data_IF_757265055371
#
_entry.id   IF_757265055371
#
_cell.length_a   1.000
_cell.length_b   1.000
_cell.length_c   1.000
_cell.angle_alpha   90.00
_cell.angle_beta   90.00
_cell.angle_gamma   90.00
#
_symmetry.space_group_name_H-M   'P 1'
#
loop_
_entity.id
_entity.type
_entity.pdbx_description
1 polymer ?
#
# COMPACT_ATOMS: atom_id res chain seq x y z
N UNK A 1 -12.29 9.97 46.07
CA UNK A 1 -13.56 8.98 46.85
C UNK A 1 -12.99 8.50 48.27
N UNK A 2 -13.33 8.71 49.39
CA UNK A 2 -12.72 8.18 50.39
C UNK A 2 -13.95 7.41 51.08
N UNK A 3 -13.72 6.46 51.25
CA UNK A 3 -14.88 4.52 51.13
C UNK A 3 -15.85 4.91 50.81
N UNK A 4 -16.39 4.00 49.74
CA UNK A 4 -17.97 3.35 49.48
C UNK A 4 -18.83 2.72 50.44
N UNK A 5 -18.07 2.25 51.74
CA UNK A 5 -19.10 1.29 52.77
C UNK A 5 -20.18 2.40 53.17
N UNK A 6 -21.09 1.84 53.41
CA UNK A 6 -22.32 2.34 54.07
C UNK A 6 -22.04 2.52 55.22
N UNK A 7 -22.75 3.74 56.70
CA UNK A 7 -22.42 4.39 57.40
C UNK A 7 -22.19 3.52 58.30
N UNK A 8 -23.32 1.82 58.57
CA UNK A 8 -23.54 1.10 59.38
C UNK A 8 -21.81 0.07 59.83
N UNK A 9 -21.25 -0.23 58.77
CA UNK A 9 -20.63 -1.20 58.10
C UNK A 9 -18.80 -0.81 57.90
N UNK A 10 -18.59 0.83 57.73
CA UNK A 10 -17.67 1.33 57.45
C UNK A 10 -16.41 1.37 59.13
N UNK A 11 -16.88 1.18 59.89
CA UNK A 11 -16.08 1.21 61.18
C UNK A 11 -15.74 -0.55 61.60
N UNK A 12 -15.82 -1.38 60.18
CA UNK A 12 -15.39 -2.99 60.98
C UNK A 12 -14.22 -2.99 59.90
N UNK A 13 -13.03 -3.18 60.58
CA UNK A 13 -11.94 -2.93 60.37
C UNK A 13 -11.42 -4.11 58.67
N UNK A 14 -11.75 -5.11 58.81
CA UNK A 14 -11.43 -6.44 57.75
C UNK A 14 -12.58 -5.90 56.48
N UNK A 15 -13.62 -5.04 56.52
CA UNK A 15 -14.12 -4.58 55.71
C UNK A 15 -13.78 -3.49 54.89
N UNK A 16 -13.29 -2.69 55.75
CA UNK A 16 -12.51 -1.71 55.43
C UNK A 16 -11.25 -2.20 54.44
N UNK A 17 -10.73 -3.22 54.98
CA UNK A 17 -9.24 -3.65 54.42
C UNK A 17 -9.58 -4.09 53.15
N UNK A 18 -10.80 -4.65 52.88
CA UNK A 18 -11.17 -5.19 51.68
C UNK A 18 -11.41 -4.57 50.32
N UNK A 19 -12.45 -2.99 50.79
CA UNK A 19 -12.73 -2.16 50.19
C UNK A 19 -11.25 -1.93 49.75
N UNK A 20 -10.65 -1.26 50.31
CA UNK A 20 -9.18 -0.85 49.88
C UNK A 20 -8.28 -1.93 49.16
N UNK A 21 -8.06 -2.98 49.16
CA UNK A 21 -7.63 -3.79 48.46
C UNK A 21 -8.33 -4.01 46.93
N UNK A 22 -9.27 -3.62 47.24
CA UNK A 22 -10.86 -4.06 45.99
C UNK A 22 -10.39 -2.75 45.23
N UNK A 23 -10.54 -2.02 46.02
CA UNK A 23 -10.32 -0.29 45.38
C UNK A 23 -8.45 -0.08 44.82
N UNK A 24 -7.91 -0.66 45.31
CA UNK A 24 -6.38 -0.72 44.86
C UNK A 24 -6.37 -1.57 43.50
N UNK A 25 -6.86 -2.53 43.40
CA UNK A 25 -7.06 -3.38 42.17
C UNK A 25 -7.55 -2.70 40.92
N UNK A 26 -8.67 -2.07 41.46
CA UNK A 26 -9.66 -1.63 40.43
C UNK A 26 -8.52 0.02 39.52
N UNK A 27 -8.10 0.46 40.61
CA UNK A 27 -7.44 1.88 40.12
C UNK A 27 -6.14 1.50 39.34
N UNK A 28 -5.85 0.66 39.36
CA UNK A 28 -4.29 -0.37 38.88
C UNK A 28 -4.69 -1.09 37.59
N UNK A 29 -6.39 -0.94 36.95
CA UNK A 29 -6.91 -1.95 35.90
C UNK A 29 -6.50 -0.61 35.04
N UNK A 30 -5.75 -0.61 33.58
CA UNK A 30 -5.59 0.46 32.75
C UNK A 30 -6.92 0.44 32.02
N UNK A 31 -7.13 0.69 31.97
CA UNK A 31 -8.71 1.19 31.21
C UNK A 31 -8.23 1.27 30.01
N UNK A 32 -7.90 1.83 29.48
CA UNK A 32 -7.20 2.38 27.50
C UNK A 32 -6.66 1.00 27.35
N UNK A 33 -6.34 -0.42 28.24
CA UNK A 33 -5.48 -1.24 27.14
C UNK A 33 -7.26 -2.51 27.13
N UNK A 34 -8.32 -2.33 28.17
CA UNK A 34 -9.21 -2.94 27.96
C UNK A 34 -10.08 -2.81 26.49
N UNK A 35 -9.81 -1.22 26.02
CA UNK A 35 -10.74 -0.75 25.00
C UNK A 35 -9.82 -0.68 23.68
N UNK A 36 -9.44 -2.57 23.35
CA UNK A 36 -9.36 -2.94 22.13
C UNK A 36 -9.53 -2.28 21.08
N UNK A 37 -10.87 -1.83 20.87
CA UNK A 37 -11.55 -1.46 19.63
C UNK A 37 -11.34 -0.16 19.08
N UNK A 38 -10.93 0.59 20.05
CA UNK A 38 -10.34 2.18 19.85
C UNK A 38 -9.19 1.62 19.41
N UNK A 39 -8.75 1.28 17.61
CA UNK A 39 -7.71 1.47 17.10
C UNK A 39 -6.37 2.09 17.58
N UNK A 40 -6.71 3.15 17.63
CA UNK A 40 -6.01 4.46 17.18
C UNK A 40 -5.04 4.55 19.25
N UNK A 41 -5.67 3.96 19.98
CA UNK A 41 -5.06 3.82 21.77
C UNK A 41 -4.72 2.56 21.86
N UNK A 42 -4.64 1.06 20.91
CA UNK A 42 -3.97 0.09 21.11
C UNK A 42 -2.51 0.13 20.82
N UNK A 43 -1.56 -0.54 21.71
CA UNK A 43 -0.26 -0.83 21.51
C UNK A 43 -0.28 -1.68 20.08
N UNK A 44 1.07 -1.25 19.75
CA UNK A 44 1.15 -2.28 17.92
C UNK A 44 1.64 -3.34 17.79
N UNK A 45 1.89 -3.83 19.18
CA UNK A 45 1.82 -5.38 19.34
C UNK A 45 0.64 -6.09 19.19
N UNK A 46 -0.34 -5.25 19.34
CA UNK A 46 -2.15 -5.80 18.90
C UNK A 46 -2.88 -5.93 17.78
N UNK A 47 -2.07 -4.94 17.13
CA UNK A 47 -2.64 -4.48 15.73
C UNK A 47 -2.12 -6.27 15.01
N UNK A 48 -1.07 -7.07 14.40
CA UNK A 48 -1.35 -8.28 14.13
C UNK A 48 -2.78 -9.18 14.32
N UNK A 49 -3.11 -9.35 15.77
CA UNK A 49 -4.49 -10.20 16.44
C UNK A 49 -5.51 -9.30 15.87
N UNK A 50 -5.43 -8.07 15.91
CA UNK A 50 -6.80 -7.39 15.39
C UNK A 50 -7.05 -7.56 13.75
N UNK A 51 -5.57 -7.33 13.05
CA UNK A 51 -5.52 -7.61 11.55
C UNK A 51 -6.10 -9.22 11.01
N UNK A 52 -6.00 -10.10 11.67
CA UNK A 52 -6.55 -11.58 12.16
C UNK A 52 -7.80 -11.42 12.29
N UNK A 53 -8.36 -10.83 13.33
CA UNK A 53 -10.12 -10.90 13.78
C UNK A 53 -10.97 -10.33 12.43
N UNK A 54 -10.64 -9.40 12.41
CA UNK A 54 -11.16 -8.34 11.08
C UNK A 54 -10.65 -9.25 9.71
N UNK A 55 -9.39 -10.19 9.73
CA UNK A 55 -9.31 -10.89 8.77
C UNK A 55 -8.96 -9.53 7.44
N UNK A 56 -7.99 -9.03 7.56
CA UNK A 56 -7.55 -8.05 6.78
C UNK A 56 -5.80 -8.47 6.92
N UNK A 57 -5.25 -9.65 7.51
CA UNK A 57 -3.90 -10.15 6.80
C UNK A 57 -3.65 -10.43 5.91
N UNK A 58 -2.30 -10.07 5.53
CA UNK A 58 -1.13 -10.54 3.91
C UNK A 58 -1.93 -8.96 3.06
N UNK A 59 -2.19 -9.94 2.03
CA UNK A 59 -2.75 -9.07 0.96
C UNK A 59 -4.01 -8.12 0.96
N UNK A 60 -4.41 -8.36 1.92
CA UNK A 60 -5.68 -7.72 2.28
C UNK A 60 -5.67 -6.50 2.70
N UNK A 61 -4.30 -6.25 2.83
CA UNK A 61 -3.95 -5.08 3.36
C UNK A 61 -2.49 -4.72 4.18
N UNK A 62 -2.51 -5.52 4.89
CA UNK A 62 -1.77 -5.58 6.43
C UNK A 62 -0.25 -5.74 5.56
N UNK A 63 -0.12 -6.46 4.57
CA UNK A 63 1.56 -6.96 3.98
C UNK A 63 1.43 -5.60 3.09
N UNK A 64 1.18 -4.53 2.70
CA UNK A 64 1.23 -3.74 1.99
C UNK A 64 1.17 -2.60 3.20
N UNK A 65 0.94 -2.08 3.64
CA UNK A 65 0.79 -1.13 4.69
C UNK A 65 2.25 -1.08 5.51
N UNK A 66 2.98 -0.51 5.41
CA UNK A 66 4.46 -0.07 5.91
C UNK A 66 4.61 1.05 7.00
N UNK A 67 3.55 1.90 7.14
CA UNK A 67 3.91 2.52 8.69
C UNK A 67 2.37 2.00 9.66
N UNK A 68 2.86 2.36 10.71
CA UNK A 68 1.61 1.64 11.37
C UNK A 68 -0.04 2.53 11.46
N UNK A 69 0.43 3.46 11.04
CA UNK A 69 -1.01 4.81 10.92
C UNK A 69 -1.53 3.98 9.76
N UNK A 70 -0.54 3.45 8.68
CA UNK A 70 -1.83 2.55 7.22
C UNK A 70 -2.19 1.49 7.98
N UNK A 71 -1.24 0.59 9.13
CA UNK A 71 -1.47 -0.54 9.71
C UNK A 71 -3.13 -0.40 10.59
N UNK A 72 -3.00 0.60 11.30
CA UNK A 72 -4.69 1.36 12.02
C UNK A 72 -5.59 1.57 11.00
N UNK A 73 -5.26 2.23 9.77
CA UNK A 73 -6.69 2.79 8.76
C UNK A 73 -6.95 1.51 8.48
N UNK A 74 -6.09 0.45 8.09
CA UNK A 74 -6.50 -0.96 7.12
C UNK A 74 -7.70 -1.52 7.85
N UNK A 75 -7.02 -1.61 9.61
CA UNK A 75 -7.64 -2.58 10.08
C UNK A 75 -9.36 -1.32 10.86
N UNK A 76 -9.51 -0.37 10.46
CA UNK A 76 -10.66 1.11 10.79
C UNK A 76 -11.03 0.08 9.63
N UNK A 77 -11.04 0.17 8.52
CA UNK A 77 -11.72 0.15 6.85
C UNK A 77 -11.73 -0.87 6.81
N UNK A 78 -11.80 -2.26 8.10
CA UNK A 78 -11.89 -3.62 7.19
C UNK A 78 -13.32 -3.46 7.41
N UNK A 79 -14.56 -3.54 8.09
CA UNK A 79 -15.49 -3.44 8.18
C UNK A 79 -16.48 -2.92 7.11
N UNK A 80 -15.77 -1.75 6.46
CA UNK A 80 -16.51 -0.95 5.40
C UNK A 80 -16.23 -1.96 4.13
N UNK A 81 -14.56 -2.28 3.77
CA UNK A 81 -14.18 -2.78 2.62
C UNK A 81 -14.55 -3.96 2.51
N UNK A 82 -15.36 -4.76 3.62
CA UNK A 82 -16.11 -6.33 3.41
C UNK A 82 -17.37 -6.15 3.09
N UNK A 83 -18.16 -5.23 3.61
CA UNK A 83 -19.31 -5.12 3.22
C UNK A 83 -19.76 -4.32 1.50
N UNK A 84 -18.69 -3.55 1.25
CA UNK A 84 -18.49 -2.71 -0.40
C UNK A 84 -17.54 -3.83 -1.09
N UNK A 85 -17.56 -4.67 -0.92
CA UNK A 85 -16.24 -6.01 -1.64
C UNK A 85 -16.94 -6.01 -3.02
N UNK A 86 -16.43 -6.37 -4.00
CA UNK A 86 -16.69 -6.27 -5.28
C UNK A 86 -16.97 -5.14 -5.86
N UNK A 87 -16.95 -3.48 -5.47
CA UNK A 87 -17.36 -2.67 -5.65
C UNK A 87 -16.07 -1.81 -6.21
N UNK A 88 -16.01 -1.04 -7.17
CA UNK A 88 -15.28 -0.07 -7.59
C UNK A 88 -14.68 0.83 -6.25
N UNK A 89 -15.40 1.16 -5.66
CA UNK A 89 -15.17 1.78 -4.48
C UNK A 89 -14.68 1.22 -3.11
N UNK A 90 -14.80 -0.61 -3.24
CA UNK A 90 -13.86 -1.26 -2.39
C UNK A 90 -12.56 -1.05 -2.35
N UNK A 91 -12.56 -1.14 -4.20
CA UNK A 91 -11.15 -0.99 -4.74
C UNK A 91 -10.24 -0.01 -4.72
N UNK A 92 -11.25 1.33 -4.63
CA UNK A 92 -10.38 2.19 -4.22
C UNK A 92 -9.92 2.64 -2.85
N UNK A 93 -11.08 2.47 -1.92
CA UNK A 93 -10.48 2.76 -0.55
C UNK A 93 -9.39 1.63 -0.13
N UNK A 94 -9.17 0.35 -0.74
CA UNK A 94 -8.28 -0.73 -0.40
C UNK A 94 -6.57 0.02 -0.91
N UNK A 95 -7.20 0.83 -2.04
CA UNK A 95 -5.49 1.16 -2.09
C UNK A 95 -5.06 2.48 -1.74
N UNK A 96 -6.36 2.89 -1.16
CA UNK A 96 -6.16 4.63 -0.76
C UNK A 96 -5.69 4.00 1.02
N UNK A 97 -5.92 2.73 1.76
CA UNK A 97 -5.15 2.52 2.92
C UNK A 97 -3.68 2.05 2.73
N UNK A 98 -3.66 2.02 1.60
CA UNK A 98 -2.04 1.40 1.23
C UNK A 98 -1.58 2.39 0.90
N UNK A 99 -1.60 4.05 0.21
CA UNK A 99 -1.09 4.82 0.52
C UNK A 99 -1.29 5.75 -0.85
N UNK A 100 -1.85 4.93 -1.74
CA UNK A 100 -2.82 5.59 -3.14
C UNK A 100 -4.14 6.57 -2.71
N UNK A 101 -4.63 7.11 -2.72
CA UNK A 101 -5.47 7.91 -2.27
C UNK A 101 -6.17 8.38 -3.52
N UNK A 102 -5.41 8.73 -4.70
CA UNK A 102 -5.88 9.30 -5.81
C UNK A 102 -5.76 8.56 -7.18
N UNK A 103 -6.28 7.18 -6.43
CA UNK A 103 -6.40 5.88 -7.88
C UNK A 103 -7.18 5.93 -8.57
N UNK A 104 -7.01 6.28 -9.80
CA UNK A 104 -8.20 6.74 -10.92
C UNK A 104 -8.33 4.80 -11.56
N UNK A 105 -9.77 4.43 -11.55
CA UNK A 105 -10.10 3.74 -12.62
C UNK A 105 -11.03 3.60 -13.37
N UNK A 106 -10.07 3.24 -14.46
CA UNK A 106 -11.19 3.47 -16.16
C UNK A 106 -11.49 2.18 -16.30
N UNK A 107 -13.21 1.75 -16.49
CA UNK A 107 -13.76 1.00 -16.92
C UNK A 107 -13.79 0.46 -18.24
N UNK A 108 -13.85 -0.68 -18.88
CA UNK A 108 -14.44 -0.56 -20.89
C UNK A 108 -13.02 -0.47 -21.51
N UNK A 109 -12.18 -0.99 -21.15
CA UNK A 109 -10.91 -0.49 -21.31
C UNK A 109 -10.17 -1.67 -23.29
N UNK A 110 -11.00 -2.26 -22.50
CA UNK A 110 -10.74 -4.08 -23.36
C UNK A 110 -11.49 -3.55 -25.29
N UNK A 111 -10.86 -3.92 -25.70
CA UNK A 111 -10.84 -3.71 -27.74
C UNK A 111 -11.95 -5.03 -28.17
N UNK A 112 -12.01 -6.02 -26.92
CA UNK A 112 -12.74 -7.39 -27.54
C UNK A 112 -14.54 -7.58 -26.86
N UNK A 113 -14.93 -8.63 -27.16
CA UNK A 113 -16.33 -8.77 -26.85
C UNK A 113 -16.33 -8.87 -25.06
N UNK A 114 -15.09 -8.69 -24.49
CA UNK A 114 -14.73 -9.21 -23.07
C UNK A 114 -14.61 -7.86 -22.40
N UNK A 115 -14.59 -6.66 -23.27
CA UNK A 115 -13.78 -5.32 -22.63
C UNK A 115 -14.54 -4.47 -21.89
N UNK A 116 -16.18 -4.94 -21.76
CA UNK A 116 -16.84 -4.26 -20.62
C UNK A 116 -16.61 -4.74 -19.13
N UNK A 117 -16.04 -6.13 -19.14
CA UNK A 117 -15.49 -6.49 -17.84
C UNK A 117 -14.10 -6.13 -17.62
N UNK A 118 -13.62 -5.60 -18.36
CA UNK A 118 -11.63 -5.26 -18.42
C UNK A 118 -11.71 -3.87 -17.71
N UNK A 119 -10.94 -3.55 -16.90
CA UNK A 119 -10.60 -2.42 -16.40
C UNK A 119 -9.12 -1.92 -16.27
N UNK A 120 -8.52 -0.90 -16.22
CA UNK A 120 -6.89 -0.33 -15.43
C UNK A 120 -7.05 0.44 -14.32
N UNK A 121 -6.11 0.25 -13.87
CA UNK A 121 -5.63 1.42 -12.70
C UNK A 121 -4.83 2.64 -12.60
N UNK A 122 -4.54 3.72 -12.94
CA UNK A 122 -3.94 4.60 -13.05
C UNK A 122 -3.24 4.98 -11.47
N UNK A 123 -2.39 5.06 -11.06
CA UNK A 123 -1.97 5.11 -9.69
C UNK A 123 -1.20 6.18 -9.27
N UNK A 124 -0.77 7.36 -8.31
CA UNK A 124 0.24 8.18 -8.63
C UNK A 124 1.14 7.48 -7.81
N UNK A 125 2.33 7.82 -8.56
CA UNK A 125 3.65 7.13 -8.18
C UNK A 125 4.30 8.11 -6.35
N UNK A 126 3.98 9.12 -7.00
CA UNK A 126 4.45 10.01 -6.10
C UNK A 126 6.25 10.04 -5.23
N UNK A 127 6.16 9.50 -4.03
CA UNK A 127 7.47 9.30 -3.75
C UNK A 127 7.11 7.61 -3.30
N UNK A 128 6.29 6.57 -3.94
CA UNK A 128 6.44 5.50 -3.70
C UNK A 128 7.06 4.85 -4.33
N UNK A 129 8.24 3.67 -3.80
CA UNK A 129 8.84 3.21 -4.53
C UNK A 129 8.54 1.94 -5.35
N UNK A 130 8.57 2.15 -6.76
CA UNK A 130 7.89 1.14 -7.74
C UNK A 130 9.08 0.27 -8.44
N UNK A 131 8.82 -1.34 -7.44
CA UNK A 131 9.35 -2.34 -7.54
C UNK A 131 8.60 -3.22 -8.00
N UNK A 132 9.12 -3.94 -8.83
CA UNK A 132 8.06 -5.42 -9.52
C UNK A 132 7.33 -6.15 -8.34
N UNK A 133 8.00 -6.29 -7.13
CA UNK A 133 7.67 -7.01 -5.85
C UNK A 133 5.89 -6.13 -5.21
N UNK A 134 6.76 -4.65 -5.45
CA UNK A 134 5.23 -4.12 -4.93
C UNK A 134 4.17 -3.98 -5.69
N UNK A 135 4.57 -4.01 -7.59
CA UNK A 135 3.33 -4.15 -8.47
C UNK A 135 1.96 -5.57 -8.25
N UNK A 136 2.79 -6.66 -7.66
CA UNK A 136 2.70 -8.21 -7.52
C UNK A 136 1.69 -8.34 -6.18
N UNK A 137 2.33 -7.32 -5.41
CA UNK A 137 1.41 -6.90 -4.06
C UNK A 137 0.05 -6.31 -3.97
N UNK A 138 -0.03 -5.31 -5.09
CA UNK A 138 -1.21 -4.36 -5.19
C UNK A 138 -2.01 -4.67 -6.33
N UNK A 139 -1.18 -5.81 -7.34
CA UNK A 139 -2.06 -6.80 -7.99
C UNK A 139 -2.81 -7.72 -7.24
N UNK A 140 -2.48 -8.86 -6.12
CA UNK A 140 -2.82 -9.32 -5.18
C UNK A 140 -4.14 -9.13 -4.33
N UNK A 141 -4.08 -7.35 -4.24
CA UNK A 141 -4.97 -6.30 -3.12
C UNK A 141 -5.92 -6.17 -3.89
N UNK A 142 -5.86 -5.57 -5.05
CA UNK A 142 -7.04 -5.46 -5.92
C UNK A 142 -7.51 -7.01 -6.70
N UNK A 143 -7.01 -7.99 -6.67
CA UNK A 143 -7.50 -9.25 -6.72
C UNK A 143 -8.59 -9.60 -5.69
N UNK A 144 -8.31 -9.59 -4.49
CA UNK A 144 -8.92 -9.24 -3.43
C UNK A 144 -10.53 -8.80 -2.98
N UNK A 145 -10.27 -7.73 -3.43
CA UNK A 145 -11.41 -6.75 -3.37
C UNK A 145 -12.13 -6.25 -4.70
N UNK A 146 -11.52 -6.66 -5.95
CA UNK A 146 -12.52 -6.51 -7.38
C UNK A 146 -13.83 -7.91 -6.98
N UNK A 147 -14.94 -7.39 -8.00
CA UNK A 147 -15.31 -8.54 -8.11
C UNK A 147 -14.96 -9.59 -9.05
N UNK A 148 -15.81 -11.07 -9.01
CA UNK A 148 -14.86 -12.13 -9.39
C UNK A 148 -15.24 -11.66 -11.16
N UNK A 149 -16.51 -11.20 -11.43
CA UNK A 149 -16.29 -10.90 -13.04
C UNK A 149 -15.80 -9.66 -13.79
N UNK A 150 -14.69 -8.91 -13.05
CA UNK A 150 -14.05 -7.82 -13.93
C UNK A 150 -12.65 -8.25 -13.39
N UNK A 151 -12.18 -7.99 -14.78
CA UNK A 151 -10.20 -7.94 -14.66
C UNK A 151 -9.84 -7.56 -15.25
N UNK A 152 -8.45 -7.02 -14.38
CA UNK A 152 -7.19 -6.08 -13.82
C UNK A 152 -6.67 -6.45 -15.45
N UNK A 153 -6.68 -5.36 -16.56
CA UNK A 153 -5.76 -5.38 -17.34
C UNK A 153 -4.41 -4.53 -17.43
N UNK A 154 -4.63 -3.57 -16.48
CA UNK A 154 -2.76 -3.58 -16.49
C UNK A 154 -3.26 -2.23 -15.04
N UNK A 155 -2.08 -2.12 -14.22
CA UNK A 155 -1.50 -0.86 -13.36
C UNK A 155 -0.45 -0.23 -14.12
N UNK A 156 -1.19 1.25 -14.23
CA UNK A 156 0.02 2.96 -14.73
C UNK A 156 0.08 3.29 -13.16
N UNK A 157 1.52 3.77 -13.82
CA UNK A 157 1.69 5.10 -12.58
C UNK A 157 2.01 5.87 -13.06
N UNK A 158 1.65 7.34 -12.31
CA UNK A 158 1.74 8.55 -13.09
C UNK A 158 2.76 9.47 -12.04
N UNK A 159 4.08 9.44 -12.39
CA UNK A 159 4.81 10.57 -11.33
C UNK A 159 4.55 11.89 -11.98
N UNK A 160 4.51 12.76 -11.15
CA UNK A 160 4.34 14.37 -11.42
C UNK A 160 5.92 15.35 -11.19
N UNK A 161 6.84 15.15 -11.62
CA UNK A 161 7.99 15.43 -11.78
C UNK A 161 7.80 17.17 -11.48
N UNK A 162 7.36 18.19 -10.44
CA UNK A 162 7.47 19.17 -9.70
C UNK A 162 8.68 20.45 -10.36
N UNK A 163 9.78 19.99 -11.13
CA UNK A 163 10.79 20.20 -11.44
C UNK A 163 11.36 19.81 -13.30
N UNK A 164 11.50 20.95 -13.56
CA UNK A 164 11.29 21.23 -15.35
C UNK A 164 12.27 20.25 -15.63
N UNK A 165 12.93 19.38 -15.34
CA UNK A 165 14.06 18.48 -15.89
C UNK A 165 14.04 17.05 -15.45
N UNK A 166 13.65 16.39 -16.58
CA UNK A 166 14.33 14.59 -16.24
C UNK A 166 15.91 14.52 -17.00
N UNK A 167 16.80 14.40 -16.25
CA UNK A 167 17.76 14.01 -16.52
C UNK A 167 18.07 12.64 -16.75
N UNK A 168 18.31 12.67 -18.47
CA UNK A 168 18.72 10.55 -18.63
C UNK A 168 20.27 10.52 -18.71
N UNK A 169 20.68 10.05 -18.00
CA UNK A 169 22.18 10.37 -18.75
C UNK A 169 22.64 8.44 -18.98
N UNK A 170 22.71 8.48 -20.33
CA UNK A 170 23.45 7.21 -21.22
C UNK A 170 24.64 7.53 -20.74
N UNK A 171 25.62 6.38 -20.34
CA UNK A 171 26.93 5.98 -20.44
C UNK A 171 26.97 5.15 -21.49
N UNK A 172 26.82 5.66 -22.53
CA UNK A 172 27.62 4.88 -23.94
C UNK A 172 28.54 5.47 -24.73
N UNK A 173 29.56 4.16 -24.66
CA UNK A 173 31.09 4.93 -25.60
C UNK A 173 30.75 4.63 -27.19
N UNK A 174 30.44 6.22 -27.75
CA UNK A 174 30.77 5.84 -29.25
C UNK A 174 31.45 5.75 -29.87
N UNK A 175 32.01 5.97 -31.25
CA UNK A 175 32.77 5.40 -32.33
C UNK A 175 32.90 6.74 -32.89
N UNK A 176 34.12 7.78 -32.84
CA UNK A 176 34.09 9.18 -33.45
C UNK A 176 33.76 9.21 -34.60
N UNK A 177 33.61 8.72 -35.37
CA UNK A 177 32.69 8.47 -36.70
C UNK A 177 31.83 8.37 -37.18
N UNK A 178 31.02 8.27 -36.03
CA UNK A 178 29.26 8.09 -36.71
C UNK A 178 28.48 9.11 -36.02
N UNK A 179 27.89 10.16 -36.89
CA UNK A 179 27.08 10.94 -35.74
C UNK A 179 25.88 10.38 -35.88
N UNK A 180 25.16 9.68 -34.41
CA UNK A 180 24.05 9.04 -34.51
C UNK A 180 22.89 10.62 -33.66
N UNK A 181 22.13 10.59 -33.76
CA UNK A 181 20.98 11.07 -32.96
C UNK A 181 19.98 10.26 -31.94
N UNK A 182 20.95 10.18 -30.50
CA UNK A 182 20.54 9.28 -29.59
C UNK A 182 18.76 9.49 -28.95
N UNK A 183 17.51 8.96 -29.42
CA UNK A 183 16.41 8.83 -28.85
C UNK A 183 16.70 7.52 -28.45
N UNK A 184 16.80 8.01 -26.88
CA UNK A 184 16.33 7.27 -25.62
C UNK A 184 14.71 6.75 -25.52
N UNK A 185 14.78 5.49 -26.15
CA UNK A 185 13.36 4.91 -25.77
C UNK A 185 13.54 4.28 -24.51
N UNK A 186 12.48 4.26 -23.38
CA UNK A 186 12.31 3.46 -22.61
C UNK A 186 11.57 2.14 -22.65
N UNK A 187 11.96 0.53 -22.98
CA UNK A 187 11.44 -0.02 -23.10
C UNK A 187 11.23 -0.79 -24.41
N UNK A 188 11.98 -0.23 -25.19
CA UNK A 188 12.28 -1.29 -26.52
C UNK A 188 13.26 -1.47 -27.25
N UNK A 189 14.48 -1.27 -26.89
CA UNK A 189 15.67 -2.12 -27.23
C UNK A 189 15.87 -3.21 -28.16
N UNK A 190 16.07 -3.14 -28.97
CA UNK A 190 16.30 -4.97 -30.11
C UNK A 190 17.62 -5.41 -29.64
N UNK A 191 17.23 -6.54 -28.65
CA UNK A 191 18.96 -7.33 -28.49
C UNK A 191 19.44 -8.47 -29.71
N UNK A 192 20.32 -8.02 -29.96
CA UNK A 192 20.84 -8.78 -31.32
C UNK A 192 21.09 -10.34 -30.94
N UNK A 193 19.97 -10.87 -31.28
CA UNK A 193 20.02 -12.35 -30.94
C UNK A 193 20.25 -13.16 -32.40
N UNK A 194 20.75 -12.55 -33.61
CA UNK A 194 21.49 -13.08 -34.19
C UNK A 194 20.34 -13.19 -35.74
N UNK A 195 19.30 -12.71 -35.71
CA UNK A 195 18.04 -12.97 -36.25
C UNK A 195 18.32 -12.61 -37.91
N UNK A 196 19.02 -11.13 -37.17
CA UNK A 196 19.24 -9.69 -38.40
C UNK A 196 20.50 -9.50 -38.76
N UNK A 197 20.86 -9.08 -40.15
CA UNK A 197 22.46 -8.70 -40.64
C UNK A 197 22.68 -7.53 -39.31
N UNK A 198 23.69 -7.47 -39.11
CA UNK A 198 24.57 -6.16 -38.42
C UNK A 198 24.73 -5.25 -39.12
N UNK A 199 24.22 -4.64 -40.06
CA UNK A 199 24.29 -3.41 -41.16
C UNK A 199 24.54 -2.52 -40.97
N UNK A 200 24.69 -2.19 -39.46
CA UNK A 200 24.40 -0.45 -38.75
C UNK A 200 22.57 -0.08 -39.45
N UNK A 201 21.97 -0.37 -40.04
CA UNK A 201 20.25 0.38 -40.21
C UNK A 201 19.48 0.16 -39.08
N UNK A 202 19.88 -0.66 -37.94
CA UNK A 202 19.40 -0.28 -36.40
C UNK A 202 20.60 -0.51 -35.29
N UNK A 203 20.81 0.31 -34.44
CA UNK A 203 21.25 0.42 -33.24
C UNK A 203 21.02 -0.76 -32.37
N UNK A 204 22.10 -1.61 -32.17
CA UNK A 204 21.79 -2.86 -31.38
C UNK A 204 22.95 -3.11 -30.38
N UNK A 205 22.43 -2.27 -29.17
CA UNK A 205 22.87 -2.00 -27.77
C UNK A 205 22.99 -3.41 -26.78
N UNK A 206 24.41 -3.87 -26.60
CA UNK A 206 24.08 -4.88 -25.16
C UNK A 206 23.99 -4.00 -24.14
N UNK A 207 24.11 -3.31 -23.73
CA UNK A 207 24.28 -2.27 -21.97
C UNK A 207 22.50 -3.05 -22.01
N UNK A 208 22.27 -2.16 -20.67
CA UNK A 208 21.10 -2.41 -20.36
C UNK A 208 20.73 -1.20 -19.78
N UNK A 209 20.27 -0.16 -20.08
CA UNK A 209 19.52 1.17 -19.70
C UNK A 209 18.80 0.84 -18.49
N UNK A 210 19.26 1.54 -17.39
CA UNK A 210 19.15 1.18 -16.21
C UNK A 210 18.65 2.82 -15.57
N UNK A 211 17.55 3.25 -15.08
CA UNK A 211 16.66 4.19 -14.56
C UNK A 211 17.05 4.14 -13.07
N UNK A 212 18.28 4.88 -12.77
CA UNK A 212 18.35 5.43 -11.34
C UNK A 212 17.78 7.01 -10.84
N UNK A 213 17.14 6.56 -9.87
CA UNK A 213 16.30 8.10 -9.58
C UNK A 213 17.40 8.23 -8.16
N UNK A 214 18.14 9.25 -7.89
CA UNK A 214 18.35 10.18 -6.60
C UNK A 214 17.76 11.05 -6.03
N UNK A 215 17.25 10.99 -5.22
CA UNK A 215 16.71 11.83 -4.49
C UNK A 215 17.67 12.90 -3.61
N UNK A 216 18.07 14.21 -4.06
CA UNK A 216 18.88 14.97 -3.32
C UNK A 216 17.67 16.23 -2.89
N UNK A 217 17.13 15.74 -1.30
CA UNK A 217 16.71 17.02 -0.98
C UNK A 217 17.83 17.98 -0.21
N UNK A 218 17.69 19.42 -0.67
CA UNK A 218 18.54 20.20 0.49
C UNK A 218 18.42 20.23 2.27
#
# INVERSE_FOLDING_TARGET
MSNILATAIRNIPHLVAFDEMAKKKIDALELEKLLVYIVDTVDKTVLPFLAEQFDVLGYKGMKLATTEEQQREVIKKAIELKRYKGTVWAVKEALRTIGYPTAIITEGVGSGPNGWAEFKILLDGGNNFISASSIDDILKNVEEYKNTRSHLVGVSFSIDLGTENINLTDESVENPSVIDEDVLTVGSGFRYDGANVYDGSKNYSSDSDILEMEIITT
#
